data_IF_661680723808
#
_entry.id   IF_661680723808
#
_cell.length_a   1.000
_cell.length_b   1.000
_cell.length_c   1.000
_cell.angle_alpha   90.00
_cell.angle_beta   90.00
_cell.angle_gamma   90.00
#
_symmetry.space_group_name_H-M   'P 1'
#
loop_
_entity.id
_entity.type
_entity.pdbx_description
1 polymer ?
#
# COMPACT_ATOMS: atom_id res chain seq x y z
N UNK A 1 7.16 18.51 11.65
CA UNK A 1 5.57 17.64 11.58
C UNK A 1 4.99 17.77 10.00
N UNK A 2 5.29 16.74 9.41
CA UNK A 2 4.98 15.60 8.73
C UNK A 2 6.40 14.40 8.18
N UNK A 3 6.69 13.66 8.72
CA UNK A 3 7.56 13.24 8.17
C UNK A 3 7.74 11.98 7.62
N UNK A 4 6.64 11.12 8.50
CA UNK A 4 6.06 9.58 8.31
C UNK A 4 5.82 9.31 6.42
N UNK A 5 5.02 10.08 6.02
CA UNK A 5 4.46 9.80 5.03
C UNK A 5 5.04 9.67 3.41
N UNK A 6 6.07 10.51 3.37
CA UNK A 6 7.66 10.89 2.69
C UNK A 6 8.04 9.52 2.36
N UNK A 7 7.98 8.25 3.26
CA UNK A 7 8.59 6.92 2.99
C UNK A 7 7.90 5.86 2.22
N UNK A 8 6.10 5.94 2.67
CA UNK A 8 5.27 5.33 1.82
C UNK A 8 5.09 5.23 0.51
N UNK A 9 5.40 6.52 0.08
CA UNK A 9 4.97 7.51 -1.37
C UNK A 9 5.86 7.03 -2.35
N UNK A 10 6.95 6.85 -1.85
CA UNK A 10 8.45 6.33 -3.06
C UNK A 10 8.21 4.54 -2.69
N UNK A 11 7.56 3.72 -2.39
CA UNK A 11 7.32 2.17 -2.01
C UNK A 11 6.15 1.98 -3.46
N UNK A 12 6.82 1.18 -4.46
CA UNK A 12 5.27 0.62 -5.57
C UNK A 12 4.31 0.54 -4.84
N UNK A 13 4.46 -0.64 -3.95
CA UNK A 13 3.07 -0.35 -3.19
C UNK A 13 1.86 0.36 -2.50
N UNK A 14 2.72 1.72 -2.45
CA UNK A 14 1.77 3.13 -1.94
C UNK A 14 0.63 2.82 -3.20
N UNK A 15 1.32 3.04 -4.47
CA UNK A 15 0.60 3.38 -5.50
C UNK A 15 -0.56 2.39 -5.72
N UNK A 16 0.04 1.23 -5.65
CA UNK A 16 -1.16 0.21 -5.76
C UNK A 16 -2.26 0.21 -4.69
N UNK A 17 -2.21 0.23 -3.55
CA UNK A 17 -3.16 0.61 -2.46
C UNK A 17 -3.66 1.95 -2.98
N UNK A 18 -3.39 3.22 -3.79
CA UNK A 18 -4.35 4.00 -3.78
C UNK A 18 -5.29 3.95 -4.58
N UNK A 19 -4.86 2.75 -5.76
CA UNK A 19 -5.28 2.82 -7.19
C UNK A 19 -6.70 2.17 -6.55
N UNK A 20 -6.55 0.85 -5.54
CA UNK A 20 -7.70 0.31 -4.82
C UNK A 20 -8.32 1.24 -4.10
N UNK A 21 -7.77 2.14 -3.21
CA UNK A 21 -8.48 2.44 -2.77
C UNK A 21 -9.60 3.13 -3.17
N UNK A 22 -9.29 4.11 -4.13
CA UNK A 22 -9.83 5.42 -4.95
C UNK A 22 -11.01 4.09 -5.86
N UNK A 23 -10.64 2.98 -6.85
CA UNK A 23 -11.76 2.09 -7.35
C UNK A 23 -12.68 1.29 -6.16
N UNK A 24 -12.05 1.45 -5.15
CA UNK A 24 -13.54 0.82 -3.89
C UNK A 24 -14.61 1.85 -4.18
N UNK A 25 -14.33 3.38 -4.54
CA UNK A 25 -15.36 4.14 -4.29
C UNK A 25 -16.63 4.51 -5.72
N UNK A 26 -15.31 4.05 -6.62
CA UNK A 26 -16.33 4.51 -8.20
C UNK A 26 -14.77 4.05 -9.16
N UNK A 27 -15.57 3.71 -10.35
CA UNK A 27 -15.00 3.40 -11.65
C UNK A 27 -13.80 4.81 -11.73
N UNK A 28 -13.11 4.57 -12.19
CA UNK A 28 -12.10 5.78 -12.62
C UNK A 28 -10.98 5.43 -13.88
N UNK A 29 -10.91 6.32 -14.93
CA UNK A 29 -10.17 6.32 -15.65
C UNK A 29 -8.47 6.51 -14.97
N UNK A 30 -7.19 6.45 -15.69
CA UNK A 30 -5.98 6.86 -15.42
C UNK A 30 -5.97 8.03 -14.79
N UNK A 31 -6.27 9.15 -15.77
CA UNK A 31 -6.24 10.60 -15.89
C UNK A 31 -7.02 11.08 -14.17
N UNK A 32 -8.21 10.60 -14.46
CA UNK A 32 -8.70 10.94 -13.23
C UNK A 32 -8.14 10.15 -11.44
N UNK A 33 -7.90 9.07 -11.71
CA UNK A 33 -6.82 8.67 -10.96
C UNK A 33 -5.58 9.20 -10.42
N UNK A 34 -4.83 9.60 -11.44
CA UNK A 34 -3.64 10.69 -11.00
C UNK A 34 -3.92 11.83 -10.47
N UNK A 35 -4.97 12.59 -10.73
CA UNK A 35 -5.66 13.77 -10.40
C UNK A 35 -6.42 13.46 -8.61
N UNK A 36 -6.63 12.69 -8.91
CA UNK A 36 -7.46 12.15 -6.78
C UNK A 36 -6.73 11.62 -6.27
N UNK A 37 -5.31 11.48 -6.77
CA UNK A 37 -4.53 11.00 -5.57
C UNK A 37 -3.54 12.56 -5.57
N UNK A 38 -3.33 12.90 -6.16
CA UNK A 38 -2.86 14.71 -6.06
C UNK A 38 -3.94 15.17 -5.21
N UNK A 39 -4.56 15.45 -5.69
CA UNK A 39 -6.34 16.14 -4.78
C UNK A 39 -6.09 15.64 -3.07
N UNK A 40 -6.49 14.01 -2.95
CA UNK A 40 -6.02 13.17 -1.49
C UNK A 40 -4.64 13.75 -1.13
N UNK A 41 -3.70 14.13 -1.70
CA UNK A 41 -2.21 14.32 -0.92
C UNK A 41 -1.70 15.52 -0.72
N UNK A 42 -3.15 16.53 -1.05
CA UNK A 42 -2.84 17.99 -0.68
C UNK A 42 -1.90 18.42 -1.61
N UNK A 43 -1.93 18.10 -2.73
CA UNK A 43 -1.12 18.47 -3.80
C UNK A 43 0.26 17.87 -3.64
N UNK A 44 0.70 17.59 -2.48
CA UNK A 44 1.89 16.78 -2.46
C UNK A 44 2.38 15.57 -3.23
N UNK A 45 1.61 14.64 -4.25
CA UNK A 45 2.46 13.88 -4.82
C UNK A 45 1.17 13.57 -5.97
N UNK A 46 1.41 13.26 -7.12
CA UNK A 46 1.01 13.15 -8.71
C UNK A 46 2.12 12.04 -9.24
N UNK A 47 1.45 10.89 -9.34
CA UNK A 47 1.88 9.75 -9.79
C UNK A 47 2.36 10.05 -11.43
N UNK A 48 2.78 9.82 -12.00
CA UNK A 48 3.47 9.96 -13.51
C UNK A 48 2.16 8.67 -14.55
N UNK A 49 2.03 9.07 -15.55
CA UNK A 49 1.83 8.07 -16.36
C UNK A 49 2.06 6.71 -16.47
N UNK A 50 3.89 7.37 -16.42
CA UNK A 50 4.85 5.94 -16.96
C UNK A 50 5.21 5.27 -15.87
N UNK A 51 4.05 5.63 -14.19
CA UNK A 51 3.48 4.83 -12.77
C UNK A 51 2.15 4.02 -13.36
N UNK A 52 1.64 4.94 -13.38
CA UNK A 52 -0.18 4.36 -13.43
C UNK A 52 -0.71 3.46 -14.64
N UNK A 53 -0.12 3.37 -15.65
CA UNK A 53 -0.50 3.09 -16.90
C UNK A 53 -0.53 1.16 -16.99
N UNK A 54 1.28 1.02 -16.58
CA UNK A 54 1.84 -0.19 -16.60
C UNK A 54 1.61 -0.60 -15.25
N UNK A 55 0.70 -0.13 -14.29
CA UNK A 55 0.13 -0.71 -12.76
C UNK A 55 -1.47 -1.00 -13.31
N UNK A 56 -2.04 -0.51 -13.84
CA UNK A 56 -3.16 -0.64 -14.24
C UNK A 56 -3.53 -2.03 -15.00
N UNK A 57 -2.19 -1.95 -16.28
CA UNK A 57 -2.26 -3.02 -16.81
C UNK A 57 -2.36 -4.56 -15.85
N UNK A 58 -1.39 -4.32 -15.12
CA UNK A 58 -0.62 -5.86 -14.38
C UNK A 58 -1.60 -5.89 -13.61
N UNK A 59 -2.57 -5.37 -12.98
CA UNK A 59 -3.74 -5.35 -12.13
C UNK A 59 -4.99 -5.76 -13.36
N UNK A 60 -4.85 -5.56 -14.43
CA UNK A 60 -5.89 -5.77 -14.84
C UNK A 60 -5.49 -7.36 -15.46
N UNK A 61 -4.50 -7.73 -15.75
CA UNK A 61 -3.59 -9.08 -16.06
C UNK A 61 -3.74 -9.83 -14.69
N UNK A 62 -3.63 -9.08 -13.75
CA UNK A 62 -3.70 -9.84 -12.67
C UNK A 62 -5.35 -10.71 -12.23
N UNK A 63 -6.24 -9.85 -12.86
CA UNK A 63 -7.75 -10.18 -13.22
C UNK A 63 -8.51 -9.30 -11.33
N UNK A 64 -7.55 -7.81 -10.98
CA UNK A 64 -7.84 -7.79 -10.16
C UNK A 64 -8.70 -6.11 -9.70
N UNK A 65 -8.43 -6.08 -11.34
CA UNK A 65 -9.84 -4.84 -12.11
C UNK A 65 -9.65 -5.35 -13.64
N UNK A 66 -10.88 -4.73 -13.59
CA UNK A 66 -11.73 -4.41 -15.24
C UNK A 66 -11.77 -3.07 -16.18
N UNK A 67 -11.19 -3.29 -17.16
CA UNK A 67 -11.36 -2.19 -18.06
C UNK A 67 -12.81 -2.09 -18.42
N UNK A 68 -13.75 -0.76 -18.59
CA UNK A 68 -14.77 -1.16 -18.88
C UNK A 68 -14.53 -0.51 -20.81
N UNK A 69 -15.44 -0.08 -21.28
CA UNK A 69 -16.40 0.43 -22.61
C UNK A 69 -15.70 1.33 -22.92
N UNK A 70 -16.06 2.47 -21.11
CA UNK A 70 -15.52 4.09 -21.67
C UNK A 70 -14.25 4.52 -20.87
N UNK A 71 -13.22 3.46 -21.30
CA UNK A 71 -12.10 3.35 -20.65
C UNK A 71 -11.56 3.54 -19.13
N UNK A 72 -12.58 3.64 -18.29
CA UNK A 72 -12.81 3.55 -16.69
C UNK A 72 -12.12 2.05 -16.23
N UNK A 73 -11.79 1.78 -14.97
CA UNK A 73 -11.71 0.82 -14.28
C UNK A 73 -11.87 0.54 -13.35
N UNK A 74 -12.44 -0.50 -13.16
CA UNK A 74 -13.19 -1.40 -11.95
C UNK A 74 -12.63 -2.05 -11.02
N UNK A 75 -13.04 -2.43 -9.98
CA UNK A 75 -12.46 -3.36 -9.38
C UNK A 75 -13.05 -4.97 -8.95
N UNK A 76 -12.52 -5.65 -9.71
CA UNK A 76 -13.38 -7.01 -9.57
C UNK A 76 -13.88 -7.85 -8.04
N UNK A 77 -14.41 -8.71 -7.64
CA UNK A 77 -14.69 -8.90 -7.13
C UNK A 77 -13.03 -9.91 -5.76
N UNK A 78 -12.58 -10.41 -6.54
CA UNK A 78 -11.04 -10.66 -6.51
C UNK A 78 -9.91 -9.17 -6.23
N UNK A 79 -10.13 -8.46 -6.89
CA UNK A 79 -9.69 -6.84 -6.12
C UNK A 79 -9.93 -6.29 -5.13
N UNK A 80 -11.27 -6.34 -5.00
CA UNK A 80 -12.36 -5.93 -3.56
C UNK A 80 -11.58 -6.64 -2.25
N UNK A 81 -11.56 -8.06 -2.47
CA UNK A 81 -10.86 -8.67 -1.36
C UNK A 81 -9.24 -8.63 -0.88
N UNK A 82 -8.54 -8.37 -2.51
CA UNK A 82 -7.34 -7.93 -1.92
C UNK A 82 -7.02 -6.19 -1.82
N UNK A 83 -7.92 -5.81 -2.03
CA UNK A 83 -7.65 -4.15 -1.92
C UNK A 83 -7.82 -3.47 -0.56
N UNK A 84 -7.11 -4.34 0.82
CA UNK A 84 -6.86 -4.73 1.93
C UNK A 84 -5.35 -4.20 2.51
N UNK A 85 -4.65 -4.01 3.15
CA UNK A 85 -3.23 -4.03 3.97
C UNK A 85 -2.20 -4.47 2.71
N UNK A 86 -2.53 -5.70 2.64
CA UNK A 86 -1.76 -6.67 1.54
C UNK A 86 -1.62 -6.03 -0.05
N UNK A 87 -2.18 -5.40 -0.53
CA UNK A 87 -2.37 -4.39 -1.84
C UNK A 87 -1.34 -3.00 -1.73
N UNK A 88 -0.79 -3.10 -0.60
CA UNK A 88 -0.16 -1.80 -0.10
C UNK A 88 1.34 -2.38 0.23
N UNK A 89 1.62 -3.70 0.17
CA UNK A 89 2.83 -4.04 0.22
C UNK A 89 3.05 -4.81 -0.92
N UNK A 90 2.70 -5.01 -2.14
CA UNK A 90 2.47 -6.10 -3.22
C UNK A 90 1.88 -7.14 -2.78
N UNK A 91 0.76 -7.40 -3.50
CA UNK A 91 0.35 -8.81 -3.27
C UNK A 91 1.72 -10.33 -3.59
N UNK A 92 2.37 -10.06 -3.15
CA UNK A 92 3.06 -11.66 -3.53
C UNK A 92 3.71 -11.86 -2.41
N UNK A 93 3.78 -12.97 -2.14
CA UNK A 93 4.15 -13.58 -1.00
C UNK A 93 6.10 -13.08 -1.05
N UNK A 94 6.92 -12.45 -0.07
CA UNK A 94 8.54 -12.48 -0.09
C UNK A 94 8.71 -13.27 -0.89
N UNK A 95 9.56 -12.70 -2.06
CA UNK A 95 10.46 -13.93 -2.88
C UNK A 95 11.46 -13.83 -2.11
N UNK A 96 12.63 -12.95 -1.81
CA UNK A 96 13.91 -12.85 -1.29
C UNK A 96 13.49 -12.57 0.56
N UNK A 97 14.77 -12.83 0.94
CA UNK A 97 15.33 -12.36 2.25
C UNK A 97 14.97 -10.53 2.63
N UNK A 98 15.43 -9.53 1.30
CA UNK A 98 15.51 -8.58 1.21
C UNK A 98 13.66 -7.65 1.06
N UNK A 99 12.65 -8.67 0.11
CA UNK A 99 11.57 -8.35 0.28
C UNK A 99 10.79 -8.41 1.73
N UNK A 100 11.33 -9.27 2.37
CA UNK A 100 10.87 -9.74 3.68
C UNK A 100 11.41 -8.50 4.56
N UNK A 101 12.21 -8.28 4.80
CA UNK A 101 12.85 -7.78 5.57
C UNK A 101 12.57 -5.48 4.82
N UNK A 102 12.16 -5.51 3.76
CA UNK A 102 11.30 -4.34 3.37
C UNK A 102 10.06 -4.07 4.00
N UNK A 103 9.09 -5.27 3.62
CA UNK A 103 7.91 -5.27 4.11
C UNK A 103 7.62 -5.00 5.90
N UNK A 104 8.43 -5.69 6.41
CA UNK A 104 8.55 -5.77 7.61
C UNK A 104 8.82 -4.54 8.12
N UNK A 105 9.63 -3.66 7.65
CA UNK A 105 10.10 -2.29 7.97
C UNK A 105 8.82 -1.36 7.84
N UNK A 106 7.80 -1.50 6.71
CA UNK A 106 6.83 -0.92 6.16
C UNK A 106 5.89 -1.18 7.27
N UNK A 107 5.69 -1.90 7.89
CA UNK A 107 4.63 -2.54 8.47
C UNK A 107 4.93 -2.14 9.93
N UNK A 108 6.05 -1.79 9.79
CA UNK A 108 6.71 -0.76 11.17
C UNK A 108 5.96 0.10 11.60
N UNK A 109 6.68 1.06 10.21
CA UNK A 109 6.17 2.71 9.98
C UNK A 109 5.05 2.64 10.25
N UNK A 110 3.86 1.75 9.74
CA UNK A 110 2.22 2.25 9.82
C UNK A 110 2.50 1.79 11.46
N UNK A 111 2.52 1.02 11.88
CA UNK A 111 2.04 0.71 13.65
C UNK A 111 2.99 1.82 14.06
N UNK A 112 3.98 2.84 13.97
CA UNK A 112 4.42 3.73 14.41
C UNK A 112 3.38 5.11 13.98
N UNK A 113 2.90 5.19 12.59
CA UNK A 113 1.76 6.31 12.77
C UNK A 113 0.46 5.90 13.42
N UNK A 114 0.01 4.46 13.45
CA UNK A 114 -1.17 4.30 13.98
C UNK A 114 -0.86 4.50 15.75
N UNK A 115 0.66 4.14 16.39
CA UNK A 115 0.92 4.83 17.43
C UNK A 115 0.79 6.25 18.20
N UNK A 116 1.01 7.07 17.10
CA UNK A 116 1.15 8.36 17.14
C UNK A 116 -0.95 8.81 17.28
N UNK A 117 -1.51 8.30 16.15
CA UNK A 117 -2.53 8.67 16.30
C UNK A 117 -3.86 7.59 16.80
N UNK A 118 -3.60 6.61 17.29
CA UNK A 118 -4.63 6.04 18.21
C UNK A 118 -3.87 4.58 18.61
N UNK A 119 -3.24 5.08 19.39
CA UNK A 119 -2.25 4.31 20.40
C UNK A 119 -2.84 2.97 21.56
N UNK A 120 -4.16 3.13 21.53
CA UNK A 120 -5.32 2.05 21.93
C UNK A 120 -5.19 0.74 21.13
N UNK A 121 -4.85 0.99 19.68
CA UNK A 121 -4.72 0.12 19.09
C UNK A 121 -3.90 -0.75 18.98
N UNK A 122 -2.63 -0.41 19.17
CA UNK A 122 -1.53 -0.88 19.69
C UNK A 122 -0.90 -1.38 20.73
N UNK A 123 -1.32 -1.20 21.89
CA UNK A 123 -1.09 -1.00 23.55
C UNK A 123 -1.24 -2.44 23.91
N UNK A 124 -2.81 -3.25 23.32
CA UNK A 124 -2.76 -4.82 23.78
C UNK A 124 -1.64 -5.66 23.09
N UNK A 125 -0.44 -5.49 22.04
CA UNK A 125 0.07 -6.22 21.52
C UNK A 125 1.56 -6.02 22.01
N UNK A 126 1.68 -5.23 22.73
CA UNK A 126 3.22 -4.66 23.19
C UNK A 126 4.01 -5.57 24.04
N UNK A 127 3.35 -6.97 24.46
CA UNK A 127 4.40 -8.17 24.84
C UNK A 127 4.84 -8.77 24.19
N UNK A 128 3.85 -9.03 22.61
CA UNK A 128 4.35 -10.10 21.47
C UNK A 128 5.02 -8.84 20.86
N UNK A 129 5.04 -7.53 20.96
CA UNK A 129 5.65 -6.71 19.76
C UNK A 129 7.40 -6.88 20.54
N UNK A 130 7.78 -7.28 21.74
CA UNK A 130 8.90 -7.22 22.56
C UNK A 130 9.57 -8.88 22.30
N UNK A 131 8.76 -9.64 22.34
CA UNK A 131 8.83 -11.35 21.86
C UNK A 131 9.62 -10.90 20.40
N UNK A 132 8.64 -10.36 19.43
CA UNK A 132 9.69 -10.46 18.17
C UNK A 132 10.59 -9.59 17.78
N UNK A 133 10.66 -8.15 18.58
CA UNK A 133 11.66 -7.73 18.51
C UNK A 133 13.46 -8.86 19.28
N UNK A 134 12.99 -9.71 20.39
CA UNK A 134 14.35 -10.05 20.72
C UNK A 134 14.68 -11.43 19.62
N UNK A 135 13.87 -12.05 18.84
CA UNK A 135 13.69 -12.98 17.58
C UNK A 135 14.44 -12.49 16.51
N UNK A 136 14.21 -11.12 16.47
CA UNK A 136 14.76 -10.44 15.33
C UNK A 136 16.17 -10.02 15.31
N UNK A 137 16.48 -10.05 17.20
CA UNK A 137 17.92 -9.53 17.01
C UNK A 137 18.91 -10.75 17.09
N UNK A 138 18.09 -12.11 18.00
CA UNK A 138 19.04 -13.22 17.16
C UNK A 138 19.25 -13.74 16.09
N UNK A 139 18.07 -13.51 15.00
CA UNK A 139 18.48 -13.19 13.61
C UNK A 139 19.50 -12.75 12.95
N UNK A 140 19.27 -11.61 13.68
CA UNK A 140 20.64 -10.24 12.99
C UNK A 140 22.06 -10.49 13.57
N UNK A 141 22.18 -11.62 14.54
CA UNK A 141 23.57 -12.23 14.50
C UNK A 141 23.55 -11.11 16.41
N UNK A 142 22.94 -10.38 16.81
CA UNK A 142 22.89 -9.73 18.06
C UNK A 142 21.93 -9.93 19.51
#
# INVERSE_FOLDING_TARGET
>A
MYQGMRGMHRMRGGLRYWVFYLLRERPMNGAEIMNEIESSSMGFWKPSPGSIYPLLESLSDEGLIVKKEDGRYELTKEGKANAGFGGMFGSHNPRSVEDMVSEMGSFLSYMEDLKVSDAEKVKPYSDKLKELSERLKKIAGQ
#
